data_IF_755645995721
#
_entry.id   IF_755645995721
#
_cell.length_a   1.000
_cell.length_b   1.000
_cell.length_c   1.000
_cell.angle_alpha   90.00
_cell.angle_beta   90.00
_cell.angle_gamma   90.00
#
_symmetry.space_group_name_H-M   'P 1'
#
loop_
_entity.id
_entity.type
_entity.pdbx_description
1 polymer ?
#
# COMPACT_ATOMS: atom_id res chain seq x y z
N UNK A 1 8.03 -21.62 27.65
CA UNK A 1 7.17 -21.93 26.79
C UNK A 1 6.89 -20.22 26.49
N UNK A 2 6.81 -19.54 25.56
CA UNK A 2 5.67 -19.15 24.24
C UNK A 2 6.06 -18.17 23.16
N UNK A 3 7.91 -19.01 22.61
CA UNK A 3 7.81 -18.79 21.36
C UNK A 3 6.82 -18.35 20.15
N UNK A 4 5.79 -18.86 20.23
CA UNK A 4 4.71 -19.29 19.41
C UNK A 4 4.11 -18.21 19.40
N UNK A 5 3.78 -17.63 20.40
CA UNK A 5 2.70 -15.88 20.59
C UNK A 5 3.14 -15.10 20.27
N UNK A 6 4.69 -14.89 20.17
CA UNK A 6 5.52 -13.25 19.53
C UNK A 6 5.06 -13.65 18.15
N UNK A 7 5.93 -15.12 17.54
CA UNK A 7 5.34 -15.53 16.44
C UNK A 7 4.07 -15.03 15.57
N UNK A 8 2.84 -15.44 16.39
CA UNK A 8 1.93 -15.33 16.26
C UNK A 8 1.10 -13.72 15.81
N UNK A 9 1.59 -12.77 16.79
CA UNK A 9 1.86 -11.96 16.80
C UNK A 9 2.30 -11.11 15.52
N UNK A 10 3.65 -11.36 15.51
CA UNK A 10 3.90 -10.74 14.29
C UNK A 10 3.50 -11.08 12.71
N UNK A 11 3.24 -12.02 13.04
CA UNK A 11 2.29 -12.62 11.65
C UNK A 11 1.42 -11.87 11.21
N UNK A 12 0.69 -12.00 12.28
CA UNK A 12 -1.08 -11.06 12.51
C UNK A 12 -0.51 -9.72 11.78
N UNK A 13 0.36 -8.76 13.01
CA UNK A 13 0.88 -7.02 12.76
C UNK A 13 1.11 -7.53 10.90
N UNK A 14 1.75 -8.30 10.17
CA UNK A 14 2.16 -8.32 9.03
C UNK A 14 1.28 -8.49 8.23
N UNK A 15 0.33 -9.13 8.01
CA UNK A 15 -1.22 -9.39 7.37
C UNK A 15 -2.03 -7.97 7.30
N UNK A 16 -2.05 -7.25 8.66
CA UNK A 16 -2.72 -6.42 8.77
C UNK A 16 -2.45 -5.39 7.81
N UNK A 17 -0.67 -4.81 8.06
CA UNK A 17 -0.36 -3.92 7.66
C UNK A 17 -0.26 -4.16 5.88
N UNK A 18 0.19 -5.16 5.37
CA UNK A 18 -0.12 -5.66 3.98
C UNK A 18 -1.43 -5.47 3.33
N UNK A 19 -2.42 -6.28 3.99
CA UNK A 19 -4.09 -5.59 3.64
C UNK A 19 -4.30 -3.93 3.73
N UNK A 20 -3.77 -3.15 4.45
CA UNK A 20 -3.55 -1.74 4.55
C UNK A 20 -2.65 -0.82 3.39
N UNK A 21 -2.00 -1.54 3.03
CA UNK A 21 -1.48 -1.10 1.67
C UNK A 21 -2.16 -1.28 0.37
N UNK A 22 -2.66 -2.96 0.41
CA UNK A 22 -3.37 -3.33 -0.45
C UNK A 22 -4.41 -2.34 -0.74
N UNK A 23 -4.87 -1.97 0.30
CA UNK A 23 -6.38 -0.85 0.66
C UNK A 23 -5.79 0.39 -0.06
N UNK A 24 -5.10 0.73 0.71
CA UNK A 24 -4.19 2.54 0.04
C UNK A 24 -3.81 2.28 -2.10
N UNK A 25 -3.30 1.11 -1.77
CA UNK A 25 -2.76 0.85 -3.38
C UNK A 25 -4.06 1.42 -4.29
N UNK A 26 -4.80 0.37 -3.89
CA UNK A 26 -6.73 0.64 -4.59
C UNK A 26 -7.24 2.01 -5.01
N UNK A 27 -7.05 2.67 -3.52
CA UNK A 27 -7.31 4.37 -3.32
C UNK A 27 -6.51 5.05 -4.66
N UNK A 28 -5.24 4.97 -4.35
CA UNK A 28 -4.20 5.52 -5.43
C UNK A 28 -4.63 5.16 -6.42
N UNK A 29 -4.78 4.37 -6.89
CA UNK A 29 -4.91 3.72 -8.63
C UNK A 29 -6.27 4.19 -9.06
N UNK A 30 -7.50 4.24 -8.12
CA UNK A 30 -8.36 4.92 -8.44
C UNK A 30 -8.18 6.85 -8.62
N UNK A 31 -7.78 7.02 -7.88
CA UNK A 31 -7.06 8.72 -7.93
C UNK A 31 -6.20 8.78 -9.10
N UNK A 32 -5.68 8.30 -9.45
CA UNK A 32 -4.20 8.27 -10.53
C UNK A 32 -5.73 8.43 -11.14
N UNK A 33 -6.59 7.50 -11.99
CA UNK A 33 -7.75 7.18 -13.23
C UNK A 33 -8.08 8.85 -13.31
N UNK A 34 -8.72 9.05 -12.17
CA UNK A 34 -9.35 10.78 -11.66
C UNK A 34 -8.90 11.93 -12.50
N UNK A 35 -7.09 12.12 -11.73
CA UNK A 35 -6.27 12.70 -12.31
C UNK A 35 -6.15 12.35 -13.62
N UNK A 36 -5.92 11.53 -14.25
CA UNK A 36 -5.81 11.33 -15.67
C UNK A 36 -7.15 11.88 -16.72
N UNK A 37 -8.43 11.12 -16.04
CA UNK A 37 -9.63 12.13 -16.99
C UNK A 37 -9.86 13.56 -16.60
N UNK A 38 -9.46 14.35 -15.60
CA UNK A 38 -9.60 15.56 -15.44
C UNK A 38 -8.32 15.81 -16.51
N UNK A 39 -7.26 15.50 -16.99
CA UNK A 39 -6.12 16.17 -17.43
C UNK A 39 -5.00 17.08 -16.37
N UNK A 40 -5.21 16.29 -15.11
CA UNK A 40 -4.20 16.82 -14.30
C UNK A 40 -3.10 16.11 -13.82
N UNK A 41 -2.36 16.68 -14.95
CA UNK A 41 -0.99 15.92 -14.93
C UNK A 41 0.16 15.78 -14.23
N UNK A 42 -0.32 17.25 -13.11
CA UNK A 42 1.04 17.41 -11.91
C UNK A 42 0.46 16.60 -10.80
N UNK A 43 -1.32 16.18 -10.25
CA UNK A 43 -1.26 15.63 -9.57
C UNK A 43 -1.56 13.79 -9.84
N UNK A 44 -1.77 13.43 -11.00
CA UNK A 44 -1.30 12.04 -11.55
C UNK A 44 0.29 11.67 -11.21
N UNK A 45 1.11 12.87 -11.34
CA UNK A 45 2.85 12.43 -11.26
C UNK A 45 2.81 12.48 -10.11
N UNK A 46 2.04 13.36 -8.57
CA UNK A 46 2.08 12.68 -7.55
C UNK A 46 2.16 11.54 -6.65
N UNK A 47 0.82 10.93 -7.53
CA UNK A 47 -0.01 9.90 -7.24
C UNK A 47 0.61 8.81 -7.50
N UNK A 48 1.59 8.68 -8.68
CA UNK A 48 1.94 7.30 -9.51
C UNK A 48 3.29 7.20 -8.53
N UNK A 49 3.86 8.46 -7.59
CA UNK A 49 5.36 8.48 -6.94
C UNK A 49 4.76 7.63 -5.42
N UNK A 50 3.59 8.09 -5.42
CA UNK A 50 3.38 7.80 -3.81
C UNK A 50 2.90 6.10 -4.40
N UNK A 51 2.46 5.89 -5.02
CA UNK A 51 2.00 4.20 -5.36
C UNK A 51 3.07 3.76 -5.51
N UNK A 52 4.38 4.23 -5.98
CA UNK A 52 5.31 3.47 -6.21
C UNK A 52 6.24 2.73 -5.31
N UNK A 53 6.11 4.16 -3.82
CA UNK A 53 6.70 4.00 -2.47
C UNK A 53 5.54 3.16 -1.65
N UNK A 54 4.09 2.74 -1.87
CA UNK A 54 3.31 1.61 -1.46
C UNK A 54 3.70 0.52 -1.69
N UNK A 55 3.61 0.31 -3.27
CA UNK A 55 4.49 -0.83 -3.95
C UNK A 55 5.73 -1.50 -3.33
N UNK A 56 6.78 -0.69 -3.41
CA UNK A 56 7.97 -0.88 -2.58
C UNK A 56 7.54 -1.73 -1.18
N UNK A 57 6.76 -0.97 -0.25
CA UNK A 57 6.32 -1.39 1.07
C UNK A 57 5.69 -2.82 0.97
N UNK A 58 4.74 -2.86 0.07
CA UNK A 58 4.30 -4.21 -0.29
C UNK A 58 4.86 -5.11 -0.64
N UNK A 59 5.89 -4.99 -1.36
CA UNK A 59 7.17 -6.39 -1.40
C UNK A 59 8.27 -6.52 -0.42
N UNK A 60 8.16 -5.36 0.69
CA UNK A 60 9.20 -5.75 1.87
C UNK A 60 8.60 -6.54 3.06
N UNK A 61 7.09 -6.72 2.62
CA UNK A 61 5.77 -7.41 3.61
C UNK A 61 5.99 -9.21 2.68
N UNK A 62 6.02 -9.02 1.57
CA UNK A 62 5.66 -10.37 0.89
C UNK A 62 6.98 -11.09 1.21
#
# INVERSE_FOLDING_TARGET
MDNNHSMITFSNTRMTAFAGLKQQQCVLNMQIRMAMENHDVDAQKKLEKELEQIVEQINILV
#
